data_IF_137589373998
#
_entry.id   IF_137589373998
#
_cell.length_a   1.000
_cell.length_b   1.000
_cell.length_c   1.000
_cell.angle_alpha   90.00
_cell.angle_beta   90.00
_cell.angle_gamma   90.00
#
_symmetry.space_group_name_H-M   'P 1'
#
loop_
_entity.id
_entity.type
_entity.pdbx_description
1 polymer ?
#
# COMPACT_ATOMS: atom_id res chain seq x y z
N UNK A 1 -14.33 -21.15 -1.32
CA UNK A 1 -13.88 -19.66 -0.87
C UNK A 1 -12.83 -19.38 -1.41
N UNK A 2 -12.82 -18.99 -2.59
CA UNK A 2 -11.72 -18.55 -3.65
C UNK A 2 -11.41 -17.02 -2.64
N UNK A 3 -9.68 -17.43 -2.39
CA UNK A 3 -9.27 -15.75 -2.01
C UNK A 3 -8.76 -15.22 -3.58
N UNK A 4 -9.81 -14.34 -3.42
CA UNK A 4 -9.52 -13.41 -4.82
C UNK A 4 -8.20 -12.50 -4.18
N UNK A 5 -6.82 -12.90 -4.37
CA UNK A 5 -5.18 -12.10 -4.69
C UNK A 5 -5.85 -10.86 -5.57
N UNK A 6 -5.45 -9.60 -5.02
CA UNK A 6 -5.98 -8.65 -5.66
C UNK A 6 -4.96 -8.86 -7.04
N UNK A 7 -5.79 -8.95 -7.83
CA UNK A 7 -5.31 -9.02 -9.18
C UNK A 7 -4.08 -7.71 -9.80
N UNK A 8 -2.93 -8.36 -9.87
CA UNK A 8 -1.96 -7.35 -10.06
C UNK A 8 -2.12 -6.40 -11.37
N UNK A 9 -2.79 -5.26 -11.52
CA UNK A 9 -3.46 -4.33 -12.38
C UNK A 9 -1.82 -3.72 -12.86
N UNK A 10 -1.67 -4.14 -14.46
CA UNK A 10 -0.36 -3.48 -14.94
C UNK A 10 -0.50 -2.10 -15.37
N UNK A 11 0.18 -1.33 -15.15
CA UNK A 11 0.24 0.22 -15.05
C UNK A 11 -0.85 0.82 -16.26
N UNK A 12 -1.75 2.04 -15.94
CA UNK A 12 -2.03 2.86 -16.61
C UNK A 12 -3.14 3.31 -15.94
N UNK A 13 -4.36 2.27 -14.99
CA UNK A 13 -5.38 3.02 -14.57
C UNK A 13 -5.68 2.42 -12.94
N UNK A 14 -5.37 2.77 -11.26
CA UNK A 14 -5.79 2.89 -10.15
C UNK A 14 -7.17 2.85 -10.59
N UNK A 15 -8.22 1.98 -10.36
CA UNK A 15 -9.91 2.15 -9.91
C UNK A 15 -9.90 3.30 -8.87
N UNK A 16 -11.12 4.12 -9.31
CA UNK A 16 -10.97 4.98 -8.28
C UNK A 16 -11.93 4.56 -7.12
N UNK A 17 -11.29 4.49 -5.85
CA UNK A 17 -11.54 4.27 -4.26
C UNK A 17 -10.20 3.41 -4.62
N UNK A 18 -8.91 3.48 -4.80
CA UNK A 18 -7.90 2.64 -5.05
C UNK A 18 -6.56 3.55 -4.56
N UNK A 19 -5.92 3.05 -4.43
CA UNK A 19 -4.33 4.06 -4.35
C UNK A 19 -3.22 2.78 -4.59
N UNK A 20 -2.43 3.77 -4.92
CA UNK A 20 -0.78 2.92 -5.08
C UNK A 20 -0.03 3.07 -3.96
N UNK A 21 0.05 1.66 -3.76
CA UNK A 21 1.74 1.87 -2.70
C UNK A 21 2.59 0.68 -2.95
N UNK A 22 4.31 0.85 -2.63
CA UNK A 22 4.99 0.58 -2.63
C UNK A 22 5.81 0.01 -1.95
N UNK A 23 6.25 -1.19 -1.53
CA UNK A 23 6.38 -1.75 0.04
C UNK A 23 7.73 -2.77 -0.46
N UNK A 24 8.67 -2.40 0.52
CA UNK A 24 9.73 -3.38 0.48
C UNK A 24 11.08 -2.26 -0.23
N UNK A 25 11.94 -3.34 -0.31
CA UNK A 25 13.40 -3.06 -1.47
C UNK A 25 13.01 -3.14 -2.66
N UNK A 26 12.12 -3.95 -3.30
CA UNK A 26 12.03 -4.26 -4.52
C UNK A 26 10.87 -3.67 -5.06
N UNK A 27 10.64 -1.80 -3.94
CA UNK A 27 9.60 -1.35 -4.43
C UNK A 27 8.02 -1.93 -5.15
N UNK A 28 7.91 -3.31 -4.85
CA UNK A 28 6.85 -4.15 -5.21
C UNK A 28 5.28 -2.56 -5.21
N UNK A 29 4.63 -3.20 -6.07
CA UNK A 29 3.79 -1.89 -6.44
C UNK A 29 2.29 -3.07 -5.86
N UNK A 30 1.60 -2.36 -5.29
CA UNK A 30 0.28 -2.90 -4.19
C UNK A 30 -0.92 -1.93 -4.79
N UNK A 31 -2.04 -2.77 -5.16
CA UNK A 31 -3.07 -1.27 -5.22
C UNK A 31 -3.73 -2.12 -3.82
N UNK A 32 -4.13 -0.68 -3.17
CA UNK A 32 -5.29 -1.22 -1.94
C UNK A 32 -6.66 -0.11 -2.33
N UNK A 33 -7.49 -0.29 -1.41
CA UNK A 33 -8.99 0.36 -1.53
C UNK A 33 -8.58 1.83 -0.16
N UNK A 34 -8.86 2.96 -0.68
CA UNK A 34 -8.56 3.92 0.14
C UNK A 34 -9.58 4.00 1.72
N UNK A 35 -10.09 2.96 2.03
CA UNK A 35 -10.71 2.68 3.16
C UNK A 35 -9.79 2.44 4.47
N UNK A 36 -8.31 1.71 3.37
CA UNK A 36 -7.49 1.62 4.77
C UNK A 36 -6.94 2.93 5.29
N UNK A 37 -6.92 3.62 4.49
CA UNK A 37 -6.02 5.28 5.14
C UNK A 37 -6.81 5.67 6.00
N UNK A 38 -8.10 4.91 6.63
CA UNK A 38 -9.05 5.49 7.99
C UNK A 38 -8.93 4.52 8.80
N UNK A 39 -7.68 3.48 8.56
CA UNK A 39 -7.72 2.64 9.75
C UNK A 39 -6.23 3.31 10.73
N UNK A 40 -6.17 3.06 11.74
CA UNK A 40 -5.42 3.95 12.66
C UNK A 40 -4.30 2.81 12.33
N UNK A 41 -4.02 1.88 12.01
CA UNK A 41 -2.72 1.03 11.97
C UNK A 41 -1.99 1.39 10.57
N UNK A 42 -3.22 1.81 9.86
CA UNK A 42 -2.58 2.15 8.33
C UNK A 42 -2.07 3.90 8.76
N UNK A 43 -2.34 4.62 9.05
CA UNK A 43 -2.18 5.71 9.91
C UNK A 43 -0.82 6.01 10.06
N UNK A 44 -0.46 4.87 11.49
CA UNK A 44 0.77 4.62 11.29
C UNK A 44 1.82 4.37 11.05
N UNK A 45 1.46 3.30 9.54
CA UNK A 45 2.14 3.05 9.05
C UNK A 45 2.53 4.22 7.46
N UNK A 46 1.48 4.93 7.48
CA UNK A 46 1.79 6.28 6.57
C UNK A 46 2.93 6.91 7.57
N UNK A 47 3.09 7.22 8.82
CA UNK A 47 3.13 8.49 9.99
C UNK A 47 5.12 7.92 10.10
N UNK A 48 5.30 6.31 9.74
CA UNK A 48 6.61 6.22 9.52
C UNK A 48 7.22 6.17 7.83
N UNK A 49 6.03 5.72 7.14
CA UNK A 49 6.38 6.51 5.91
C UNK A 49 7.00 7.67 5.24
N UNK A 50 6.56 8.73 6.16
CA UNK A 50 7.19 10.18 5.70
C UNK A 50 7.76 10.01 6.71
N UNK A 51 8.32 9.92 8.05
CA UNK A 51 9.83 10.26 8.47
C UNK A 51 10.95 9.77 7.97
N UNK A 52 10.51 8.68 7.17
CA UNK A 52 11.52 8.03 6.23
C UNK A 52 11.70 7.95 4.73
N UNK A 53 10.89 8.80 4.14
CA UNK A 53 10.78 9.02 2.72
C UNK A 53 10.55 10.59 2.29
N UNK A 54 10.18 11.00 3.73
CA UNK A 54 9.21 12.59 3.17
C UNK A 54 7.83 12.39 2.40
N UNK A 55 7.78 13.52 1.99
CA UNK A 55 6.37 13.95 1.09
C UNK A 55 7.31 13.98 -0.14
N UNK A 56 7.90 13.77 -0.65
CA UNK A 56 8.96 13.82 -2.06
C UNK A 56 8.72 12.37 -2.22
N UNK A 57 6.91 12.05 -3.51
CA UNK A 57 7.06 10.83 -4.29
C UNK A 57 7.43 11.22 -5.82
N UNK A 58 8.49 10.84 -6.29
CA UNK A 58 8.50 11.17 -7.64
C UNK A 58 7.46 10.69 -8.67
N UNK A 59 7.54 9.17 -8.26
CA UNK A 59 6.22 8.18 -8.74
C UNK A 59 5.03 8.33 -8.44
N UNK A 60 4.83 9.39 -7.55
CA UNK A 60 3.24 9.34 -7.51
C UNK A 60 2.58 8.75 -6.76
N UNK A 61 2.97 7.48 -5.77
CA UNK A 61 2.75 6.68 -4.85
C UNK A 61 3.05 6.52 -3.41
N UNK A 62 2.49 6.29 -2.94
CA UNK A 62 3.15 6.00 -1.42
C UNK A 62 4.23 4.87 -0.84
N UNK A 63 5.17 4.78 -0.32
CA UNK A 63 6.14 4.44 -0.08
C UNK A 63 6.33 3.50 1.50
N UNK A 64 6.05 2.38 1.66
CA UNK A 64 5.88 1.63 2.75
C UNK A 64 7.34 1.01 3.35
N UNK A 65 7.60 1.59 4.46
CA UNK A 65 9.25 0.74 4.92
C UNK A 65 8.82 -0.70 5.88
N UNK A 66 7.98 -0.75 5.05
CA UNK A 66 7.93 -2.32 5.99
C UNK A 66 8.07 -3.70 4.69
N UNK A 67 8.82 -4.96 5.35
CA UNK A 67 8.83 -5.80 4.62
C UNK A 67 7.54 -6.24 3.58
N UNK A 68 7.49 -6.92 3.05
CA UNK A 68 6.43 -7.16 1.87
C UNK A 68 5.49 -8.37 2.44
N UNK A 69 6.26 -9.29 2.99
CA UNK A 69 5.12 -10.22 3.86
C UNK A 69 4.40 -9.61 5.17
N UNK A 70 5.07 -8.47 6.18
CA UNK A 70 4.54 -8.04 6.94
C UNK A 70 3.01 -6.85 6.36
N UNK A 71 3.46 -6.17 5.30
CA UNK A 71 2.19 -5.91 4.78
C UNK A 71 1.52 -6.41 4.42
N UNK A 72 1.61 -7.72 3.61
CA UNK A 72 0.49 -8.41 2.93
C UNK A 72 -0.31 -9.39 4.41
N UNK A 73 0.16 -9.25 5.50
CA UNK A 73 0.03 -9.81 6.95
C UNK A 73 -0.79 -8.75 7.19
N UNK A 74 -0.59 -7.48 7.67
CA UNK A 74 -1.40 -6.15 7.94
C UNK A 74 -2.62 -6.18 7.19
N UNK A 75 -2.39 -6.27 5.52
CA UNK A 75 -3.73 -5.85 4.67
C UNK A 75 -4.29 -7.01 4.75
N UNK A 76 -3.81 -8.09 4.83
CA UNK A 76 -4.82 -9.39 4.92
C UNK A 76 -6.15 -9.22 6.24
N UNK A 77 -5.53 -8.95 7.58
CA UNK A 77 -6.09 -8.10 8.58
C UNK A 77 -7.42 -7.25 8.74
N UNK A 78 -7.21 -6.24 7.49
CA UNK A 78 -8.01 -5.49 7.39
C UNK A 78 -8.95 -5.66 6.36
N UNK A 79 -9.30 -6.80 5.55
CA UNK A 79 -10.03 -7.64 4.72
C UNK A 79 -11.58 -7.54 5.55
#
# INVERSE_FOLDING_TARGET
>A
MAIHLPRIISSKKVPKGYFAVYVGENQKRFVIPVSFLNQPLFQDLLGMSEDEFGYTHPTGGLRIPCNEDIFVDVTSRLN
#
